data_IF_057882269275
#
_entry.id   IF_057882269275
#
_cell.length_a   1.000
_cell.length_b   1.000
_cell.length_c   1.000
_cell.angle_alpha   90.00
_cell.angle_beta   90.00
_cell.angle_gamma   90.00
#
_symmetry.space_group_name_H-M   'P 1'
#
loop_
_entity.id
_entity.type
_entity.pdbx_description
1 polymer ?
#
# COMPACT_ATOMS: atom_id res chain seq x y z
N UNK A 1 35.80 36.40 -26.08
CA UNK A 1 35.11 37.49 -24.99
C UNK A 1 33.29 38.05 -25.69
N UNK A 2 32.68 37.07 -25.46
CA UNK A 2 30.94 37.65 -25.64
C UNK A 2 29.78 37.64 -24.61
N UNK A 3 29.66 38.87 -23.92
CA UNK A 3 28.62 38.62 -22.93
C UNK A 3 27.28 38.58 -23.82
N UNK A 4 26.72 37.32 -23.44
CA UNK A 4 24.95 37.35 -24.22
C UNK A 4 24.52 37.67 -22.59
N UNK A 5 23.77 39.53 -22.72
CA UNK A 5 22.84 39.73 -21.78
C UNK A 5 21.51 39.33 -21.89
N UNK A 6 20.80 38.26 -21.06
CA UNK A 6 19.32 37.91 -21.48
C UNK A 6 18.32 39.12 -20.53
N UNK A 7 17.85 40.04 -20.76
CA UNK A 7 16.64 40.49 -20.33
C UNK A 7 15.53 40.23 -20.27
N UNK A 8 15.18 40.40 -18.69
CA UNK A 8 13.45 39.59 -18.19
C UNK A 8 12.91 40.78 -18.61
N UNK A 9 11.68 40.63 -19.35
CA UNK A 9 10.12 40.82 -19.68
C UNK A 9 9.33 40.17 -18.25
N UNK A 10 9.11 41.16 -17.53
CA UNK A 10 8.01 41.09 -17.12
C UNK A 10 6.52 41.12 -17.32
N UNK A 11 5.49 40.23 -16.98
CA UNK A 11 4.18 40.39 -17.78
C UNK A 11 3.46 40.43 -16.17
N UNK A 12 3.23 41.82 -16.20
CA UNK A 12 1.79 41.90 -15.21
C UNK A 12 0.48 41.64 -15.59
N UNK A 13 -0.23 40.62 -15.03
CA UNK A 13 -1.42 40.37 -15.31
C UNK A 13 -2.46 41.61 -14.18
N UNK A 14 -3.45 42.01 -14.79
CA UNK A 14 -4.47 42.72 -13.33
C UNK A 14 -5.51 42.01 -13.29
N UNK A 15 -5.72 41.64 -11.98
CA UNK A 15 -6.34 41.43 -10.89
C UNK A 15 -7.53 41.50 -11.39
N UNK A 16 -9.05 40.75 -11.03
CA UNK A 16 -10.51 40.81 -11.75
C UNK A 16 -11.14 40.13 -9.79
N UNK A 17 -11.02 41.49 -8.80
CA UNK A 17 -12.04 40.64 -7.39
C UNK A 17 -13.76 40.96 -8.16
N UNK A 18 -14.23 40.24 -7.67
CA UNK A 18 -15.70 40.39 -7.55
C UNK A 18 -16.06 39.73 -6.30
N UNK A 19 -17.28 40.29 -5.68
CA UNK A 19 -17.72 40.42 -4.09
C UNK A 19 -18.54 39.54 -4.23
N UNK A 20 -18.57 39.42 -2.46
CA UNK A 20 -19.75 39.01 -1.76
C UNK A 20 -20.70 38.71 -2.09
N UNK A 21 -21.57 37.39 -1.24
CA UNK A 21 -22.69 37.57 -1.30
C UNK A 21 -23.18 36.67 0.19
N UNK A 22 -22.91 37.29 1.43
CA UNK A 22 -23.37 36.58 2.69
C UNK A 22 -25.34 36.34 2.83
N UNK A 23 -25.54 35.46 3.51
CA UNK A 23 -26.58 35.31 3.70
C UNK A 23 -26.90 34.48 4.76
N UNK A 24 -27.35 35.23 5.93
CA UNK A 24 -27.00 34.12 7.31
C UNK A 24 -28.66 33.58 7.45
N UNK A 25 -29.43 32.77 8.00
CA UNK A 25 -31.10 32.75 8.15
C UNK A 25 -30.47 31.89 9.37
N UNK A 26 -31.36 31.93 10.94
CA UNK A 26 -31.48 31.59 11.62
C UNK A 26 -32.98 30.90 11.34
N UNK A 27 -33.19 30.00 12.09
CA UNK A 27 -34.42 29.39 11.90
C UNK A 27 -34.85 27.91 12.76
N UNK A 28 -35.20 27.86 14.18
CA UNK A 28 -36.40 27.11 14.64
C UNK A 28 -35.84 25.79 14.98
N UNK A 29 -35.43 25.59 16.29
CA UNK A 29 -36.23 24.21 16.82
C UNK A 29 -37.48 24.04 16.97
N UNK A 30 -37.69 22.79 16.37
CA UNK A 30 -39.55 22.49 16.62
C UNK A 30 -38.73 20.74 17.47
N UNK A 31 -39.30 20.77 18.61
CA UNK A 31 -40.00 19.25 18.86
C UNK A 31 -40.85 18.75 18.40
N UNK A 32 -40.51 17.52 17.74
CA UNK A 32 -41.86 16.72 17.17
C UNK A 32 -41.67 15.24 18.10
N UNK A 33 -42.50 14.68 18.79
CA UNK A 33 -43.77 14.05 19.24
C UNK A 33 -43.24 12.60 18.56
N UNK A 34 -43.09 11.79 19.62
CA UNK A 34 -43.26 10.20 19.81
C UNK A 34 -44.33 9.64 19.31
N UNK A 35 -43.44 8.56 18.13
CA UNK A 35 -44.68 7.89 17.24
C UNK A 35 -44.26 6.17 17.85
N UNK A 36 -45.10 5.65 18.28
CA UNK A 36 -44.67 3.89 18.53
C UNK A 36 -44.90 3.28 16.95
N UNK A 37 -44.14 2.29 16.93
CA UNK A 37 -44.48 1.48 15.75
C UNK A 37 -44.15 1.43 14.92
N UNK A 38 -42.83 1.06 14.27
CA UNK A 38 -42.19 0.48 12.83
C UNK A 38 -41.66 -1.01 13.27
N UNK A 39 -42.96 -1.53 12.40
CA UNK A 39 -42.09 -3.13 12.17
C UNK A 39 -41.21 -2.79 11.61
N UNK A 40 -40.01 -4.40 11.70
CA UNK A 40 -38.74 -4.58 11.43
C UNK A 40 -39.01 -5.10 9.78
N UNK A 41 -38.90 -4.84 9.10
CA UNK A 41 -39.00 -5.26 7.69
C UNK A 41 -37.94 -5.27 7.02
N UNK A 42 -37.56 -6.67 6.87
CA UNK A 42 -35.90 -7.21 6.96
C UNK A 42 -35.80 -6.49 5.43
N UNK A 43 -34.57 -5.49 5.47
CA UNK A 43 -34.10 -4.96 4.56
C UNK A 43 -32.66 -6.12 3.76
N UNK A 44 -33.52 -6.87 2.87
CA UNK A 44 -32.66 -7.83 1.93
C UNK A 44 -31.48 -6.65 1.68
N UNK A 45 -30.34 -6.67 2.00
CA UNK A 45 -29.16 -5.74 1.02
C UNK A 45 -28.89 -6.21 -0.06
N UNK A 46 -29.68 -6.11 -1.20
CA UNK A 46 -28.99 -6.60 -2.42
C UNK A 46 -27.88 -5.78 -2.48
N UNK A 47 -26.96 -6.61 -2.99
CA UNK A 47 -25.34 -6.19 -3.30
C UNK A 47 -25.73 -5.50 -4.65
N UNK A 48 -26.30 -3.66 -4.60
CA UNK A 48 -25.73 -2.83 -5.31
C UNK A 48 -24.53 -3.09 -6.16
N UNK A 49 -24.47 -3.40 -7.09
CA UNK A 49 -23.18 -3.80 -7.79
C UNK A 49 -22.25 -2.07 -7.57
N UNK A 50 -21.18 -2.05 -6.71
CA UNK A 50 -20.45 -0.92 -6.58
C UNK A 50 -20.06 -1.15 -7.86
N UNK A 51 -19.91 0.30 -8.28
CA UNK A 51 -19.37 1.28 -9.31
C UNK A 51 -18.06 0.63 -9.56
N UNK A 52 -17.91 0.78 -11.07
CA UNK A 52 -16.44 0.17 -11.15
C UNK A 52 -15.70 1.67 -11.25
N UNK A 53 -14.75 1.71 -10.05
CA UNK A 53 -13.85 2.60 -9.85
C UNK A 53 -13.72 3.40 -7.70
N UNK A 54 -14.78 2.97 -7.10
CA UNK A 54 -14.47 3.26 -6.20
C UNK A 54 -13.71 2.22 -5.74
N UNK A 55 -12.30 2.84 -5.54
CA UNK A 55 -11.04 1.94 -4.78
C UNK A 55 -11.62 2.23 -3.21
N UNK A 56 -12.36 1.07 -2.58
CA UNK A 56 -12.58 1.86 -1.09
C UNK A 56 -10.86 1.69 -0.62
N UNK A 57 -10.47 2.56 -0.12
CA UNK A 57 -9.91 3.69 1.27
C UNK A 57 -10.16 3.23 2.15
N UNK A 58 -10.99 1.74 2.62
CA UNK A 58 -11.21 1.58 3.70
C UNK A 58 -9.64 1.11 4.65
N UNK A 59 -9.73 0.05 5.67
CA UNK A 59 -9.11 -0.44 6.34
C UNK A 59 -8.23 -1.67 5.07
N UNK A 60 -6.94 -1.42 4.69
CA UNK A 60 -6.17 -1.99 3.94
C UNK A 60 -6.15 -3.47 3.33
N UNK A 61 -5.89 -3.82 4.80
CA UNK A 61 -6.08 -5.58 5.39
C UNK A 61 -7.48 -6.21 4.92
N UNK A 62 -8.62 -5.29 5.53
CA UNK A 62 -10.03 -5.72 4.96
C UNK A 62 -10.48 -5.63 3.40
N UNK A 63 -10.15 -4.67 2.76
CA UNK A 63 -10.22 -4.35 1.43
C UNK A 63 -9.53 -5.82 0.53
N UNK A 64 -8.18 -5.86 1.01
CA UNK A 64 -7.35 -6.99 0.49
C UNK A 64 -8.06 -8.53 0.19
N UNK A 65 -8.57 -8.94 1.52
CA UNK A 65 -9.32 -10.19 1.78
C UNK A 65 -10.86 -9.82 1.47
N UNK A 66 -11.22 -8.92 1.34
CA UNK A 66 -12.70 -8.82 0.63
C UNK A 66 -12.33 -9.52 -1.12
N UNK A 67 -11.76 -8.32 -1.34
CA UNK A 67 -11.51 -8.95 -2.57
C UNK A 67 -11.04 -10.66 -3.38
N UNK A 68 -10.26 -10.69 -2.18
CA UNK A 68 -10.03 -11.85 -2.48
C UNK A 68 -10.57 -13.02 -2.45
N UNK A 69 -11.71 -12.82 -1.39
CA UNK A 69 -12.88 -14.10 -1.07
C UNK A 69 -13.95 -13.88 -2.01
N UNK A 70 -13.87 -12.58 -2.58
CA UNK A 70 -14.78 -12.42 -3.39
C UNK A 70 -14.98 -13.09 -4.81
N UNK A 71 -13.06 -13.55 -5.15
CA UNK A 71 -12.60 -14.27 -6.35
C UNK A 71 -13.24 -15.28 -5.98
N UNK A 72 -12.78 -16.12 -4.87
CA UNK A 72 -12.71 -17.16 -4.58
C UNK A 72 -14.50 -18.04 -4.45
N UNK A 73 -14.83 -17.04 -4.02
CA UNK A 73 -16.50 -17.38 -3.65
C UNK A 73 -17.07 -17.20 -5.36
N UNK A 74 -16.53 -16.14 -6.59
CA UNK A 74 -17.18 -16.28 -7.65
C UNK A 74 -16.46 -17.89 -9.03
N UNK A 75 -15.64 -18.04 -8.20
CA UNK A 75 -15.07 -19.47 -8.90
C UNK A 75 -15.53 -21.02 -8.61
N UNK A 76 -16.24 -21.46 -9.68
CA UNK A 76 -16.95 -22.43 -8.60
C UNK A 76 -15.71 -23.87 -8.81
N UNK A 77 -14.69 -23.60 -8.91
CA UNK A 77 -13.34 -24.77 -8.99
C UNK A 77 -13.11 -24.31 -8.01
N UNK A 78 -13.28 -23.70 -7.15
CA UNK A 78 -12.37 -22.88 -5.49
C UNK A 78 -12.41 -24.43 -4.80
N UNK A 79 -10.93 -24.96 -4.71
CA UNK A 79 -11.01 -26.25 -3.73
C UNK A 79 -10.53 -25.71 -2.51
N UNK A 80 -12.23 -25.42 -1.81
CA UNK A 80 -12.29 -24.95 -0.27
C UNK A 80 -11.77 -25.58 0.69
N UNK A 81 -11.27 -26.92 0.55
CA UNK A 81 -10.44 -27.67 1.44
C UNK A 81 -8.99 -27.04 1.78
N UNK A 82 -8.76 -25.81 0.62
CA UNK A 82 -6.77 -25.44 0.82
C UNK A 82 -7.33 -24.20 0.85
N UNK A 83 -8.17 -23.93 1.39
CA UNK A 83 -8.29 -22.38 1.55
C UNK A 83 -7.97 -21.67 2.63
N UNK A 84 -6.92 -20.60 3.08
CA UNK A 84 -6.25 -20.34 4.18
C UNK A 84 -5.94 -19.19 4.45
N UNK A 85 -7.76 -18.29 4.77
CA UNK A 85 -7.73 -16.75 4.95
C UNK A 85 -6.59 -16.26 5.69
N UNK A 86 -6.18 -17.24 6.95
CA UNK A 86 -5.79 -16.59 8.16
C UNK A 86 -4.18 -16.34 7.63
N UNK A 87 -3.40 -17.02 6.68
CA UNK A 87 -2.36 -17.42 5.96
C UNK A 87 -2.11 -15.71 5.39
N UNK A 88 -3.27 -15.31 4.70
CA UNK A 88 -3.46 -13.94 3.73
C UNK A 88 -3.41 -13.12 5.09
N UNK A 89 -4.09 -13.09 5.87
CA UNK A 89 -4.27 -12.22 7.20
C UNK A 89 -2.85 -11.85 8.10
N UNK A 90 -2.11 -12.98 7.97
CA UNK A 90 -1.22 -12.84 8.67
C UNK A 90 0.21 -12.36 7.57
N UNK A 91 0.09 -12.98 6.35
CA UNK A 91 1.22 -12.00 5.46
C UNK A 91 0.70 -10.40 5.39
N UNK A 92 -0.55 -10.19 5.93
CA UNK A 92 -0.79 -8.44 5.41
C UNK A 92 -0.49 -7.80 6.76
N UNK A 93 -0.57 -8.73 8.09
CA UNK A 93 0.60 -8.19 9.05
C UNK A 93 1.90 -7.84 9.31
N UNK A 94 2.33 -9.16 8.35
CA UNK A 94 3.83 -8.53 8.12
C UNK A 94 4.19 -7.42 7.18
N UNK A 95 3.26 -7.09 6.05
CA UNK A 95 3.31 -5.82 5.28
C UNK A 95 3.21 -4.73 6.35
N UNK A 96 1.79 -4.54 6.84
CA UNK A 96 2.53 -3.39 7.97
C UNK A 96 3.14 -3.39 8.97
N UNK A 97 3.57 -4.25 9.38
CA UNK A 97 5.14 -4.30 10.47
C UNK A 97 5.62 -3.51 10.04
N UNK A 98 6.43 -4.28 8.32
CA UNK A 98 7.44 -3.80 7.68
C UNK A 98 7.30 -2.12 6.96
N UNK A 99 6.08 -2.07 6.84
CA UNK A 99 5.88 -0.55 6.14
C UNK A 99 5.24 0.63 7.02
N UNK A 100 4.88 -0.21 8.35
CA UNK A 100 4.48 1.47 9.43
C UNK A 100 5.52 1.27 10.36
N UNK A 101 6.27 -0.17 10.89
CA UNK A 101 7.04 -0.57 11.90
C UNK A 101 8.24 -0.45 11.93
N UNK A 102 8.90 -0.72 10.78
CA UNK A 102 10.48 -0.86 10.97
C UNK A 102 10.90 0.63 10.38
N UNK A 103 12.01 1.06 11.62
CA UNK A 103 12.60 1.81 11.19
C UNK A 103 13.99 1.48 10.00
N UNK A 104 13.68 2.32 9.01
CA UNK A 104 14.98 2.07 7.85
C UNK A 104 16.47 3.09 8.02
N UNK A 105 17.61 2.38 7.93
CA UNK A 105 18.70 3.25 7.73
C UNK A 105 19.01 3.08 6.37
N UNK A 106 19.77 4.31 5.81
CA UNK A 106 19.97 4.18 4.32
C UNK A 106 20.93 4.36 4.15
N UNK A 107 22.42 3.67 3.63
CA UNK A 107 23.73 4.08 2.90
C UNK A 107 23.55 4.17 1.62
N UNK A 108 24.08 4.90 1.03
CA UNK A 108 24.95 4.67 -0.24
C UNK A 108 25.99 3.15 -0.85
N UNK A 109 25.87 2.92 -1.64
CA UNK A 109 26.65 2.03 -1.78
C UNK A 109 27.38 2.26 -3.69
N UNK A 110 28.25 1.62 -4.02
CA UNK A 110 28.17 1.52 -5.41
C UNK A 110 27.50 0.88 -6.45
N UNK A 111 26.96 1.73 -7.22
CA UNK A 111 25.60 1.30 -8.36
C UNK A 111 24.07 1.26 -7.64
N UNK A 112 23.93 1.63 -6.48
CA UNK A 112 22.72 1.99 -5.53
C UNK A 112 22.69 2.05 -4.41
N UNK A 113 22.02 1.02 -3.40
CA UNK A 113 21.71 1.84 -1.93
C UNK A 113 21.87 0.17 -1.24
N UNK A 114 22.20 0.41 0.08
CA UNK A 114 22.25 -0.40 1.04
C UNK A 114 21.03 -0.10 2.08
N UNK A 115 19.73 -0.88 2.17
CA UNK A 115 18.91 -0.45 3.14
C UNK A 115 18.73 -1.27 4.72
N UNK A 116 19.51 -0.77 5.88
CA UNK A 116 19.21 -1.91 6.87
C UNK A 116 17.75 -1.23 7.40
N UNK A 117 16.52 -2.09 7.84
CA UNK A 117 15.70 -2.36 8.17
C UNK A 117 15.68 -2.73 9.64
N UNK A 118 15.27 -2.56 10.94
CA UNK A 118 15.21 -2.86 11.76
C UNK A 118 14.03 -2.50 12.51
N UNK A 119 13.85 -3.25 14.05
CA UNK A 119 12.86 -2.63 14.65
C UNK A 119 13.56 -2.98 16.40
N UNK A 120 12.89 -2.67 17.39
CA UNK A 120 12.81 -3.16 18.98
C UNK A 120 11.93 -4.29 19.09
N UNK A 121 11.22 -4.17 18.42
CA UNK A 121 9.56 -5.17 18.57
C UNK A 121 9.90 -6.26 18.01
N UNK A 122 9.83 -7.38 18.54
CA UNK A 122 10.00 -8.37 17.86
C UNK A 122 9.48 -9.40 17.13
N UNK A 123 7.92 -9.17 16.86
CA UNK A 123 7.01 -9.35 15.64
C UNK A 123 7.52 -8.52 14.71
N UNK A 124 7.47 -7.33 14.65
CA UNK A 124 8.07 -6.65 13.75
C UNK A 124 9.82 -7.22 12.91
N UNK A 125 10.65 -6.86 14.27
CA UNK A 125 11.65 -8.02 13.56
C UNK A 125 11.69 -9.11 12.83
N UNK A 126 10.58 -9.97 13.37
CA UNK A 126 10.17 -11.47 12.47
C UNK A 126 9.55 -10.92 11.57
N UNK A 127 8.61 -10.40 11.38
CA UNK A 127 8.28 -9.48 9.66
C UNK A 127 9.38 -9.35 9.07
N UNK A 128 10.15 -8.73 9.17
CA UNK A 128 11.79 -7.89 8.83
C UNK A 128 12.30 -8.70 8.23
N UNK A 129 12.32 -9.98 8.92
CA UNK A 129 13.54 -11.17 8.11
C UNK A 129 12.60 -12.50 7.81
N UNK A 130 11.09 -11.97 8.19
CA UNK A 130 10.71 -13.20 7.07
C UNK A 130 10.21 -12.17 5.36
N UNK A 131 9.91 -10.56 5.40
CA UNK A 131 9.91 -10.72 4.13
C UNK A 131 10.98 -10.22 2.99
N UNK A 132 11.81 -9.71 4.41
CA UNK A 132 13.30 -8.60 3.09
C UNK A 132 13.93 -9.72 2.93
N UNK A 133 14.06 -11.28 2.79
CA UNK A 133 14.75 -12.24 2.04
C UNK A 133 14.25 -12.80 1.18
N UNK A 134 12.58 -13.05 1.27
CA UNK A 134 11.52 -13.82 0.52
C UNK A 134 11.71 -12.65 -0.68
N UNK A 135 11.41 -11.19 -0.53
CA UNK A 135 11.59 -9.93 -1.85
C UNK A 135 12.12 -10.28 -2.46
N UNK A 136 13.74 -10.28 -1.85
CA UNK A 136 14.97 -10.22 -2.42
C UNK A 136 15.46 -11.39 -3.63
N UNK A 137 15.00 -12.40 -2.77
CA UNK A 137 15.07 -13.69 -3.83
C UNK A 137 13.89 -13.85 -4.89
N UNK A 138 13.17 -13.22 -4.48
CA UNK A 138 11.86 -13.97 -5.81
C UNK A 138 12.21 -11.83 -6.66
N UNK A 139 12.54 -11.15 -6.36
CA UNK A 139 12.59 -9.72 -7.13
C UNK A 139 14.59 -9.30 -7.91
N UNK A 140 15.02 -10.19 -7.60
CA UNK A 140 16.40 -10.28 -8.16
C UNK A 140 16.67 -10.50 -9.36
N UNK A 141 16.62 -9.42 -10.12
CA UNK A 141 16.64 -9.21 -11.61
C UNK A 141 15.44 -8.31 -12.30
N UNK A 142 14.54 -8.46 -11.51
CA UNK A 142 13.72 -7.63 -12.09
C UNK A 142 14.31 -5.97 -11.89
N UNK A 143 13.58 -5.37 -13.28
CA UNK A 143 13.66 -3.82 -12.98
C UNK A 143 15.33 -4.06 -13.66
N UNK A 144 16.08 -5.10 -13.54
CA UNK A 144 17.28 -5.28 -13.83
C UNK A 144 18.76 -5.03 -12.67
N UNK A 145 17.48 -4.54 -11.68
CA UNK A 145 18.43 -4.60 -10.24
C UNK A 145 18.66 -6.23 -9.67
N UNK A 146 20.33 -6.11 -9.10
CA UNK A 146 20.50 -6.84 -8.39
C UNK A 146 20.03 -6.88 -7.40
N UNK A 147 19.22 -7.84 -6.23
CA UNK A 147 19.49 -7.88 -5.03
C UNK A 147 19.48 -8.68 -4.01
N UNK A 148 20.29 -8.53 -2.79
CA UNK A 148 20.71 -9.50 -1.71
C UNK A 148 20.57 -8.96 -0.44
N UNK A 149 19.89 -9.90 0.11
CA UNK A 149 19.69 -9.48 1.74
C UNK A 149 20.50 -10.27 2.78
N UNK A 150 20.42 -9.99 4.00
CA UNK A 150 21.00 -10.63 4.93
C UNK A 150 20.47 -10.18 6.55
N UNK A 151 20.23 -11.27 7.20
CA UNK A 151 20.35 -11.17 8.67
C UNK A 151 20.81 -9.75 9.13
N UNK A 152 20.57 -9.16 10.15
CA UNK A 152 21.32 -8.48 10.98
C UNK A 152 20.53 -8.40 12.15
N UNK A 153 21.36 -7.48 13.10
CA UNK A 153 21.06 -6.94 14.29
C UNK A 153 19.90 -6.37 14.26
N UNK A 154 18.10 -7.10 15.16
CA UNK A 154 16.72 -6.53 15.27
C UNK A 154 16.65 -6.60 14.01
N UNK A 155 17.00 -7.48 12.34
CA UNK A 155 16.11 -6.80 11.56
C UNK A 155 16.76 -7.57 10.00
N UNK A 156 16.63 -7.22 9.04
CA UNK A 156 17.66 -7.31 7.77
C UNK A 156 17.68 -6.39 7.03
N UNK A 157 19.46 -6.71 6.44
CA UNK A 157 19.41 -5.77 5.41
C UNK A 157 19.26 -5.53 3.88
N UNK A 158 19.06 -4.85 2.81
CA UNK A 158 18.85 -4.98 1.86
C UNK A 158 19.62 -4.17 1.08
N UNK A 159 20.58 -4.88 0.41
CA UNK A 159 20.92 -4.59 -0.62
C UNK A 159 20.84 -4.03 -2.50
N UNK A 160 20.82 -3.24 -2.78
CA UNK A 160 19.99 -3.31 -4.28
C UNK A 160 20.82 -2.17 -5.00
N UNK A 161 21.64 -2.90 -6.30
CA UNK A 161 22.28 -2.08 -7.02
C UNK A 161 21.69 -2.35 -8.61
N UNK A 162 21.73 -1.51 -9.83
CA UNK A 162 21.26 -1.33 -11.18
C UNK A 162 21.88 -0.54 -11.47
N UNK A 163 21.57 0.05 -13.27
CA UNK A 163 22.27 1.03 -14.28
C UNK A 163 21.88 2.28 -13.50
N UNK A 164 20.53 2.17 -12.65
CA UNK A 164 20.07 3.91 -12.35
C UNK A 164 20.05 3.77 -10.63
N UNK A 165 21.12 4.00 -9.98
CA UNK A 165 21.14 4.76 -8.64
C UNK A 165 20.54 5.21 -8.24
N UNK A 166 19.98 6.43 -9.10
CA UNK A 166 19.30 7.89 -8.32
C UNK A 166 17.74 7.12 -8.02
N UNK A 167 17.48 6.07 -9.32
CA UNK A 167 15.86 5.58 -9.20
C UNK A 167 15.79 4.69 -7.80
N UNK A 168 17.19 3.99 -7.93
CA UNK A 168 16.77 3.27 -6.19
C UNK A 168 16.61 3.86 -5.18
N UNK A 169 17.92 4.93 -5.44
CA UNK A 169 18.23 5.51 -3.79
C UNK A 169 16.65 6.34 -3.95
N UNK A 170 15.92 6.95 -4.71
CA UNK A 170 15.05 7.64 -5.07
C UNK A 170 13.36 7.66 -3.95
N UNK A 171 13.36 5.83 -4.83
CA UNK A 171 12.37 4.80 -4.16
C UNK A 171 12.66 4.33 -2.51
N UNK A 172 13.73 4.82 -2.34
CA UNK A 172 13.69 4.06 -0.89
C UNK A 172 13.36 2.71 -0.78
N UNK A 173 13.86 2.45 0.34
CA UNK A 173 13.52 0.38 0.73
C UNK A 173 12.18 0.48 0.49
N UNK A 174 11.08 1.04 0.80
CA UNK A 174 9.15 1.32 0.95
C UNK A 174 9.19 1.01 -0.83
N UNK A 175 9.62 1.98 -1.51
CA UNK A 175 9.47 1.97 -2.83
C UNK A 175 10.12 0.41 -3.80
N UNK A 176 11.45 0.41 -3.18
CA UNK A 176 11.65 -0.79 -3.70
C UNK A 176 11.27 -1.94 -2.98
N UNK A 177 10.50 -1.73 -2.12
CA UNK A 177 10.12 -3.61 -1.61
C UNK A 177 8.23 -3.54 -2.54
N UNK A 178 8.05 -2.70 -3.05
CA UNK A 178 6.50 -2.43 -4.05
C UNK A 178 6.91 -2.39 -5.66
N UNK A 179 8.23 -2.74 -5.87
CA UNK A 179 8.36 -2.76 -7.58
C UNK A 179 8.28 -4.60 -7.73
N UNK A 180 7.74 -4.59 -9.12
CA UNK A 180 7.32 -5.81 -9.08
C UNK A 180 6.61 -7.10 -8.37
N UNK A 181 6.06 -6.47 -7.31
CA UNK A 181 5.08 -7.40 -6.75
C UNK A 181 3.48 -7.22 -7.49
N UNK A 182 3.28 -8.53 -7.93
CA UNK A 182 1.76 -8.54 -8.24
C UNK A 182 0.92 -9.38 -7.11
N UNK A 183 0.58 -8.09 -6.22
CA UNK A 183 0.47 -8.71 -4.65
C UNK A 183 -1.11 -9.04 -4.16
N UNK A 184 -2.01 -9.01 -5.43
CA UNK A 184 -3.03 -10.00 -5.95
C UNK A 184 -2.80 -10.99 -6.18
N UNK A 185 -2.35 -11.60 -6.87
CA UNK A 185 -1.70 -13.23 -7.65
C UNK A 185 -1.07 -13.57 -6.28
N UNK A 186 0.12 -12.91 -6.08
CA UNK A 186 0.51 -13.36 -4.17
C UNK A 186 -0.86 -14.02 -3.08
N UNK A 187 -1.47 -12.70 -2.83
CA UNK A 187 -2.66 -12.91 -2.06
C UNK A 187 -3.36 -13.95 -2.17
N UNK A 188 -3.68 -14.58 -3.24
CA UNK A 188 -4.44 -15.33 -3.63
C UNK A 188 -3.91 -17.06 -3.81
N UNK A 189 -2.54 -16.89 -4.04
CA UNK A 189 -1.50 -17.63 -3.65
C UNK A 189 -1.49 -18.24 -2.17
N UNK A 190 -1.54 -17.39 -1.29
CA UNK A 190 -1.21 -17.67 0.08
C UNK A 190 -2.65 -17.82 0.50
N UNK A 191 -3.90 -17.08 0.09
CA UNK A 191 -5.32 -17.99 0.61
C UNK A 191 -5.69 -19.16 0.30
N UNK A 192 -4.99 -19.73 -0.82
CA UNK A 192 -5.40 -20.76 -2.01
C UNK A 192 -4.47 -22.37 -0.99
N UNK A 193 -3.59 -21.82 0.22
CA UNK A 193 -2.16 -23.17 0.77
C UNK A 193 -1.68 -22.68 -0.49
N UNK A 194 -0.88 -22.25 -1.07
CA UNK A 194 0.31 -21.90 -1.87
C UNK A 194 1.35 -21.21 -0.58
N UNK A 195 2.43 -22.23 -0.84
CA UNK A 195 3.72 -21.12 -0.37
C UNK A 195 4.98 -20.65 -1.66
N UNK A 196 3.83 -18.92 -2.04
CA UNK A 196 4.75 -18.27 -2.91
C UNK A 196 6.19 -18.09 -2.83
N UNK A 197 6.65 -18.59 -2.07
CA UNK A 197 8.19 -17.94 -1.12
C UNK A 197 8.92 -19.33 -1.34
N UNK A 198 8.61 -20.44 -1.67
CA UNK A 198 9.53 -21.82 -1.74
C UNK A 198 10.06 -21.94 -3.21
N UNK A 199 10.88 -21.01 -3.82
CA UNK A 199 11.65 -22.14 -4.62
C UNK A 199 12.59 -22.76 -4.47
#
# INVERSE_FOLDING_TARGET
MIRLVFVFALLSFPGLALAQGATAQHGGMQHAQHMPGMSHEGHGMTADAVPAGLMQGGQSAFAAIQEIVAQLMADPATDWSRVDIEALRQHLIDMDNVTLHARVEVREVEGGARFEATSQDAAVTSSIRAMVPAHAATMDGVEGWAMQASEISGGAALVVTGSDPDRIRALGFIGVMTVGMHHQAHHLALATGQNPHTH
#
